data_IF_461080279189
#
_entry.id   IF_461080279189
#
_cell.length_a   1.000
_cell.length_b   1.000
_cell.length_c   1.000
_cell.angle_alpha   90.00
_cell.angle_beta   90.00
_cell.angle_gamma   90.00
#
_symmetry.space_group_name_H-M   'P 1'
#
loop_
_entity.id
_entity.type
_entity.pdbx_description
1 polymer ?
#
# COMPACT_ATOMS: atom_id res chain seq x y z
N UNK A 1 75.70 22.99 2.41
CA UNK A 1 74.53 23.07 1.80
C UNK A 1 73.38 23.32 3.25
N UNK A 2 72.80 24.41 2.99
CA UNK A 2 72.09 25.10 4.53
C UNK A 2 70.72 25.03 3.59
N UNK A 3 69.44 24.84 4.25
CA UNK A 3 68.20 25.03 3.41
C UNK A 3 67.50 26.34 4.58
N UNK A 4 67.41 27.27 4.46
CA UNK A 4 66.84 28.51 4.94
C UNK A 4 65.40 27.96 6.04
N UNK A 5 65.27 28.55 6.81
CA UNK A 5 63.87 28.69 7.69
C UNK A 5 63.00 29.50 6.84
N UNK A 6 62.01 29.02 6.80
CA UNK A 6 61.17 30.18 6.29
C UNK A 6 59.74 30.76 7.35
N UNK A 7 59.96 31.32 8.29
CA UNK A 7 58.60 31.53 9.00
C UNK A 7 57.52 32.35 8.30
N UNK A 8 55.92 32.50 7.95
CA UNK A 8 55.00 32.67 7.19
C UNK A 8 54.51 33.97 8.39
N UNK A 9 54.76 35.04 7.76
CA UNK A 9 54.03 36.34 8.07
C UNK A 9 52.93 36.43 8.30
N UNK A 10 52.39 36.62 9.91
CA UNK A 10 51.57 36.60 10.28
C UNK A 10 50.68 38.32 10.17
N UNK A 11 49.72 37.89 9.56
CA UNK A 11 48.84 38.73 9.07
C UNK A 11 47.76 39.32 10.07
N UNK A 12 47.87 40.68 10.39
CA UNK A 12 47.21 41.60 10.98
C UNK A 12 45.66 42.13 10.43
N UNK A 13 44.76 42.16 11.18
CA UNK A 13 43.48 42.13 10.31
C UNK A 13 43.17 43.83 11.34
N UNK A 14 42.77 45.01 10.46
CA UNK A 14 42.25 45.99 10.71
C UNK A 14 41.16 45.97 11.80
N UNK A 15 40.55 46.00 13.18
CA UNK A 15 39.82 46.05 14.08
C UNK A 15 38.58 46.90 12.86
N UNK A 16 37.16 46.73 12.33
CA UNK A 16 36.44 47.26 12.20
C UNK A 16 34.94 47.34 13.06
N UNK A 17 35.05 48.61 14.10
CA UNK A 17 34.09 49.24 14.32
C UNK A 17 33.30 49.96 13.49
N UNK A 18 32.37 50.06 13.31
CA UNK A 18 31.10 50.21 12.91
C UNK A 18 30.05 49.37 12.05
N UNK A 19 28.97 48.85 12.98
CA UNK A 19 27.79 47.70 12.48
C UNK A 19 26.57 48.29 13.85
N UNK A 20 26.82 48.85 14.18
CA UNK A 20 25.66 48.53 15.43
C UNK A 20 24.40 49.66 15.21
N UNK A 21 23.69 49.99 13.96
CA UNK A 21 22.48 50.28 14.21
C UNK A 21 21.93 50.07 12.93
N UNK A 22 22.05 49.16 11.68
CA UNK A 22 21.46 48.46 10.75
C UNK A 22 21.00 47.00 10.72
N UNK A 23 21.13 46.45 12.42
CA UNK A 23 20.20 45.40 12.99
C UNK A 23 18.83 45.24 13.67
N UNK A 24 18.31 46.43 14.16
CA UNK A 24 17.64 46.80 14.83
C UNK A 24 16.39 46.95 14.12
N UNK A 25 16.28 47.11 12.26
CA UNK A 25 15.40 47.53 11.64
C UNK A 25 14.96 46.22 10.89
N UNK A 26 16.09 45.21 10.71
CA UNK A 26 15.57 43.86 10.19
C UNK A 26 15.06 42.85 10.86
N UNK A 27 15.38 43.25 12.17
CA UNK A 27 14.63 42.12 13.64
C UNK A 27 13.27 41.91 13.61
N UNK A 28 12.88 43.46 13.46
CA UNK A 28 11.19 43.87 12.89
C UNK A 28 10.29 43.80 11.81
N UNK A 29 10.99 43.35 10.59
CA UNK A 29 10.96 43.28 9.61
C UNK A 29 10.79 41.40 9.51
N UNK A 30 11.73 40.68 10.35
CA UNK A 30 11.41 39.41 10.19
C UNK A 30 10.28 39.01 10.95
N UNK A 31 9.85 39.28 12.15
CA UNK A 31 9.17 38.96 13.00
C UNK A 31 7.45 39.28 12.12
N UNK A 32 7.46 40.01 11.67
CA UNK A 32 5.81 40.38 10.84
C UNK A 32 6.28 39.39 9.67
N UNK A 33 7.31 39.32 9.16
CA UNK A 33 7.56 38.07 7.97
C UNK A 33 6.94 36.55 8.90
N UNK A 34 7.75 36.31 9.86
CA UNK A 34 7.29 34.60 10.18
C UNK A 34 5.55 34.98 10.69
N UNK A 35 5.11 35.45 10.92
CA UNK A 35 4.05 35.78 11.71
C UNK A 35 2.62 35.35 10.31
N UNK A 36 3.09 36.49 9.02
CA UNK A 36 2.26 36.30 7.56
C UNK A 36 2.31 34.65 6.99
N UNK A 37 3.70 33.93 7.54
CA UNK A 37 3.89 32.31 7.10
C UNK A 37 3.10 31.70 7.93
N UNK A 38 3.12 32.08 9.37
CA UNK A 38 2.40 30.91 10.69
C UNK A 38 0.63 31.23 10.30
N UNK A 39 0.35 32.58 9.67
CA UNK A 39 -1.29 32.28 8.72
C UNK A 39 -1.55 31.71 7.82
N UNK A 40 -0.71 32.26 7.08
CA UNK A 40 -1.01 31.38 5.77
C UNK A 40 -0.90 29.66 6.14
N UNK A 41 -0.21 29.20 6.94
CA UNK A 41 -0.33 27.93 7.04
C UNK A 41 -1.13 27.17 7.51
N UNK A 42 -1.96 28.28 8.45
CA UNK A 42 -3.08 28.00 9.03
C UNK A 42 -4.49 28.08 8.32
N UNK A 43 -4.52 29.06 7.74
CA UNK A 43 -5.32 28.80 6.33
C UNK A 43 -5.45 27.85 5.62
N UNK A 44 -4.59 27.35 4.97
CA UNK A 44 -4.45 25.80 4.24
C UNK A 44 -4.80 24.41 5.06
N UNK A 45 -4.13 24.74 6.39
CA UNK A 45 -5.13 23.63 7.02
C UNK A 45 -6.66 23.72 6.66
N UNK A 46 -6.91 24.65 7.19
CA UNK A 46 -8.40 24.95 6.89
C UNK A 46 -9.67 24.74 6.24
N UNK A 47 -8.81 24.78 4.92
CA UNK A 47 -8.81 24.78 3.02
C UNK A 47 -8.79 22.75 3.20
N UNK A 48 -7.75 22.45 3.77
CA UNK A 48 -7.63 20.66 3.65
C UNK A 48 -8.44 20.29 4.36
N UNK A 49 -8.86 20.60 5.68
CA UNK A 49 -9.86 19.86 6.75
C UNK A 49 -11.44 19.88 5.92
N UNK A 50 -11.47 21.08 5.39
CA UNK A 50 -12.90 21.37 4.66
C UNK A 50 -12.66 20.85 3.04
N UNK A 51 -11.71 20.65 2.33
CA UNK A 51 -11.91 19.67 1.34
C UNK A 51 -12.30 18.25 1.59
N UNK A 52 -11.51 17.62 2.84
CA UNK A 52 -11.70 16.29 3.03
C UNK A 52 -13.06 15.72 3.80
N UNK A 53 -13.59 17.00 4.89
CA UNK A 53 -14.95 17.06 4.73
C UNK A 53 -16.10 16.89 3.86
N UNK A 54 -16.02 17.10 2.80
CA UNK A 54 -16.49 17.52 1.39
C UNK A 54 -15.95 15.92 0.64
N UNK A 55 -15.35 15.43 0.80
CA UNK A 55 -15.10 13.54 0.12
C UNK A 55 -15.29 13.12 1.15
N UNK A 56 -15.44 13.07 2.54
CA UNK A 56 -16.59 12.12 3.31
C UNK A 56 -18.18 12.17 3.10
N UNK A 57 -18.24 13.50 2.94
CA UNK A 57 -19.57 13.71 2.56
C UNK A 57 -20.20 13.12 1.13
N UNK A 58 -19.17 13.30 -0.21
CA UNK A 58 -19.75 12.87 -1.27
C UNK A 58 -19.58 11.16 -0.72
N UNK A 59 -18.49 10.07 -0.56
CA UNK A 59 -18.68 8.84 0.20
C UNK A 59 -19.85 8.58 0.75
N UNK A 60 -20.74 8.69 1.69
CA UNK A 60 -21.67 8.91 2.48
C UNK A 60 -22.65 9.13 1.48
N UNK A 61 -22.82 9.64 0.52
CA UNK A 61 -24.16 9.91 -0.27
C UNK A 61 -23.92 8.70 -1.33
N UNK A 62 -22.76 8.62 -1.98
CA UNK A 62 -22.69 7.08 -2.50
C UNK A 62 -22.97 5.66 -1.83
N UNK A 63 -22.53 5.97 -0.81
CA UNK A 63 -22.91 5.06 -0.19
C UNK A 63 -24.61 4.26 0.23
N UNK A 64 -24.81 5.74 0.38
CA UNK A 64 -26.20 5.55 0.57
C UNK A 64 -27.20 5.10 -0.69
N UNK A 65 -26.87 5.53 -1.84
CA UNK A 65 -27.51 5.64 -2.80
C UNK A 65 -27.46 3.42 -3.34
N UNK A 66 -26.18 3.29 -3.28
CA UNK A 66 -25.81 2.13 -3.37
C UNK A 66 -26.84 0.74 -2.69
N UNK A 67 -26.66 1.72 -1.15
CA UNK A 67 -27.87 0.96 -0.66
C UNK A 67 -29.24 0.49 -0.52
N UNK A 68 -29.92 1.59 -0.78
CA UNK A 68 -31.58 1.52 -1.27
C UNK A 68 -31.23 0.68 -2.87
N UNK A 69 -30.15 1.05 -3.63
CA UNK A 69 -30.89 0.20 -5.15
C UNK A 69 -30.75 -1.66 -4.33
N UNK A 70 -29.80 -1.97 -3.70
CA UNK A 70 -30.22 -3.41 -2.95
C UNK A 70 -31.30 -3.88 -2.30
N UNK A 71 -31.96 -3.19 -1.68
CA UNK A 71 -32.76 -3.28 -1.00
C UNK A 71 -34.09 -3.31 -1.84
N UNK A 72 -34.38 -2.42 -2.89
CA UNK A 72 -35.56 -2.64 -3.50
C UNK A 72 -35.27 -3.69 -5.04
N UNK A 73 -34.61 -4.49 -5.14
CA UNK A 73 -34.18 -5.71 -5.35
C UNK A 73 -35.16 -7.12 -4.88
N UNK A 74 -36.76 -7.12 -4.82
CA UNK A 74 -37.22 -8.28 -4.15
C UNK A 74 -38.01 -7.90 -5.60
N UNK A 75 -38.83 -9.34 -6.11
CA UNK A 75 -39.62 -9.83 -6.71
C UNK A 75 -40.39 -9.68 -8.50
N UNK A 76 -39.13 -9.03 -9.15
CA UNK A 76 -39.70 -9.45 -10.66
C UNK A 76 -39.04 -10.93 -11.16
N UNK A 77 -38.30 -11.59 -10.73
CA UNK A 77 -37.89 -13.20 -11.40
C UNK A 77 -38.44 -14.60 -10.97
N UNK A 78 -39.63 -14.31 -10.80
CA UNK A 78 -40.42 -15.50 -10.96
C UNK A 78 -41.49 -15.52 -12.31
N UNK A 79 -41.00 -15.58 -13.52
CA UNK A 79 -42.34 -15.96 -14.58
C UNK A 79 -41.04 -15.88 -16.19
N UNK A 80 -40.94 -17.02 -16.02
CA UNK A 80 -40.18 -17.49 -17.80
C UNK A 80 -40.72 -18.58 -17.92
N UNK A 81 -41.47 -19.16 -19.22
CA UNK A 81 -41.72 -20.12 -19.90
C UNK A 81 -41.06 -20.52 -20.40
N UNK A 82 -40.67 -22.18 -20.46
CA UNK A 82 -40.31 -22.93 -21.31
C UNK A 82 -40.50 -23.33 -22.45
N UNK A 83 -39.91 -22.84 -23.35
CA UNK A 83 -40.26 -22.47 -24.54
C UNK A 83 -39.66 -23.97 -25.24
N UNK A 84 -39.86 -25.20 -25.67
CA UNK A 84 -39.49 -25.77 -26.41
C UNK A 84 -39.62 -25.94 -27.85
N UNK A 85 -38.12 -25.85 -28.52
CA UNK A 85 -38.00 -26.58 -29.95
C UNK A 85 -36.62 -26.83 -30.17
N UNK A 86 -37.18 -28.29 -30.43
CA UNK A 86 -36.13 -29.32 -31.29
C UNK A 86 -35.67 -28.62 -32.62
N UNK A 87 -34.52 -29.22 -33.02
CA UNK A 87 -34.42 -29.56 -34.67
C UNK A 87 -32.80 -29.52 -34.36
N UNK A 88 -31.80 -31.14 -34.16
CA UNK A 88 -31.79 -31.37 -35.27
C UNK A 88 -31.09 -30.80 -36.57
N UNK A 89 -29.60 -30.96 -36.32
CA UNK A 89 -28.57 -31.32 -37.77
C UNK A 89 -27.61 -32.42 -37.37
N UNK A 90 -27.35 -33.15 -38.33
CA UNK A 90 -26.29 -34.73 -37.79
C UNK A 90 -25.66 -34.14 -38.67
N UNK A 91 -24.21 -34.50 -37.66
CA UNK A 91 -22.99 -34.80 -38.54
C UNK A 91 -22.53 -35.58 -37.86
N UNK A 92 -22.11 -36.89 -38.54
CA UNK A 92 -21.51 -37.78 -37.82
C UNK A 92 -19.86 -37.98 -38.06
N UNK A 93 -19.07 -38.02 -37.18
CA UNK A 93 -17.57 -38.53 -37.17
C UNK A 93 -17.44 -39.74 -36.35
N UNK A 94 -17.51 -41.11 -36.19
CA UNK A 94 -17.14 -42.08 -35.36
C UNK A 94 -15.98 -41.98 -34.71
N UNK A 95 -15.68 -42.07 -33.61
CA UNK A 95 -14.97 -42.47 -32.33
C UNK A 95 -15.71 -43.33 -30.89
N UNK A 96 -14.61 -44.47 -31.03
CA UNK A 96 -15.49 -45.55 -30.33
C UNK A 96 -15.52 -44.80 -28.61
N UNK A 97 -16.22 -45.55 -28.23
CA UNK A 97 -16.80 -45.66 -26.60
C UNK A 97 -15.89 -45.97 -25.64
N UNK A 98 -15.71 -45.21 -24.38
CA UNK A 98 -15.25 -46.21 -23.02
C UNK A 98 -16.51 -45.69 -22.35
N UNK A 99 -17.52 -46.44 -22.00
CA UNK A 99 -18.22 -46.36 -21.06
C UNK A 99 -17.31 -46.33 -19.53
N UNK A 100 -17.95 -45.83 -18.66
CA UNK A 100 -17.51 -45.46 -17.27
C UNK A 100 -19.17 -45.38 -16.80
N UNK A 101 -19.42 -46.34 -15.33
CA UNK A 101 -20.69 -45.91 -14.96
C UNK A 101 -21.35 -45.41 -14.11
N UNK A 102 -22.54 -44.70 -14.25
CA UNK A 102 -23.44 -43.91 -13.39
C UNK A 102 -23.37 -44.71 -12.06
N UNK A 103 -23.17 -44.20 -10.81
CA UNK A 103 -23.56 -43.94 -9.86
C UNK A 103 -24.55 -43.25 -9.40
N UNK A 104 -25.65 -44.29 -9.21
CA UNK A 104 -26.83 -43.60 -8.34
C UNK A 104 -26.80 -43.08 -7.17
N UNK A 105 -26.98 -41.71 -6.78
CA UNK A 105 -26.85 -41.69 -5.55
C UNK A 105 -28.27 -41.18 -5.16
N UNK A 106 -28.88 -41.74 -4.17
CA UNK A 106 -29.90 -41.82 -3.11
C UNK A 106 -29.73 -40.58 -2.31
N UNK A 107 -31.18 -39.58 -2.62
CA UNK A 107 -31.36 -38.33 -2.37
C UNK A 107 -32.04 -39.13 -0.55
N UNK A 108 -30.96 -38.11 0.57
CA UNK A 108 -30.98 -38.60 1.91
C UNK A 108 -31.95 -37.18 2.29
N UNK A 109 -32.81 -37.67 3.63
CA UNK A 109 -33.51 -36.22 4.14
C UNK A 109 -32.35 -35.35 5.03
N UNK A 110 -31.78 -34.02 4.78
CA UNK A 110 -31.83 -33.09 5.33
C UNK A 110 -31.97 -33.05 6.42
N UNK A 111 -31.38 -32.92 7.59
CA UNK A 111 -31.07 -32.93 9.03
C UNK A 111 -31.13 -31.35 9.22
N UNK A 112 -32.18 -30.43 9.54
CA UNK A 112 -32.07 -28.90 9.87
C UNK A 112 -30.88 -28.57 10.67
N UNK A 113 -30.17 -27.96 10.54
CA UNK A 113 -28.62 -27.43 11.43
C UNK A 113 -29.07 -26.27 12.29
N UNK A 114 -29.09 -26.02 13.48
CA UNK A 114 -28.82 -24.88 14.28
C UNK A 114 -28.16 -23.85 13.38
N UNK A 115 -28.97 -22.36 13.38
CA UNK A 115 -28.21 -21.17 13.03
C UNK A 115 -27.55 -21.30 14.11
N UNK A 116 -26.13 -20.86 13.59
CA UNK A 116 -24.97 -20.27 14.31
C UNK A 116 -25.34 -18.64 14.85
N UNK A 117 -25.61 -18.59 16.18
CA UNK A 117 -25.74 -17.18 16.38
C UNK A 117 -24.14 -16.41 16.54
N UNK A 118 -24.62 -15.38 15.77
CA UNK A 118 -23.81 -14.54 15.15
C UNK A 118 -22.83 -13.68 16.17
N UNK A 119 -21.39 -14.09 16.64
CA UNK A 119 -20.56 -13.09 17.70
C UNK A 119 -21.33 -11.28 16.90
N UNK A 120 -21.74 -11.01 18.50
CA UNK A 120 -22.00 -9.68 18.36
C UNK A 120 -20.84 -8.74 18.32
N UNK A 121 -20.34 -8.03 17.07
CA UNK A 121 -19.74 -7.00 16.90
C UNK A 121 -19.03 -6.18 18.09
N UNK A 122 -18.12 -6.61 18.26
CA UNK A 122 -17.16 -5.69 20.02
C UNK A 122 -17.00 -4.55 19.37
N UNK A 123 -17.37 -3.03 19.33
CA UNK A 123 -17.07 -1.52 18.89
C UNK A 123 -16.01 -1.40 19.38
N UNK A 124 -15.11 -1.11 18.20
CA UNK A 124 -13.73 -0.68 18.38
C UNK A 124 -13.61 0.40 19.53
N UNK A 125 -12.57 -0.19 20.42
CA UNK A 125 -12.23 0.82 21.73
C UNK A 125 -11.45 1.97 20.56
N UNK A 126 -11.88 3.55 21.24
CA UNK A 126 -11.28 4.91 20.40
C UNK A 126 -10.22 5.19 20.88
N UNK A 127 -9.57 4.39 21.11
CA UNK A 127 -8.16 4.84 22.08
C UNK A 127 -7.00 3.98 21.99
N UNK A 128 -7.04 2.92 21.07
CA UNK A 128 -5.87 2.38 20.42
C UNK A 128 -4.99 3.39 19.35
N UNK A 129 -4.32 4.03 19.45
CA UNK A 129 -3.48 4.98 18.70
C UNK A 129 -2.22 3.68 19.14
N UNK A 130 -2.15 3.29 17.74
CA UNK A 130 -0.71 2.24 17.07
C UNK A 130 -0.16 3.44 17.51
N UNK A 131 0.88 3.53 18.17
CA UNK A 131 2.20 4.09 18.34
C UNK A 131 2.94 3.22 17.34
N UNK A 132 3.23 4.36 15.99
CA UNK A 132 3.76 3.88 14.81
C UNK A 132 5.40 3.98 15.26
N UNK A 133 5.83 3.05 15.43
CA UNK A 133 7.41 2.88 16.64
C UNK A 133 8.00 4.20 16.11
N UNK A 134 8.68 5.22 16.90
CA UNK A 134 9.73 5.92 16.41
C UNK A 134 10.86 5.76 15.30
N UNK A 135 11.05 6.61 14.82
CA UNK A 135 12.29 6.22 13.43
C UNK A 135 13.63 6.61 14.78
N UNK A 136 13.79 5.45 15.19
CA UNK A 136 15.23 5.41 15.99
C UNK A 136 15.58 4.23 17.01
N UNK A 137 14.59 3.26 16.92
CA UNK A 137 15.31 1.95 17.22
C UNK A 137 15.37 0.94 16.19
N UNK A 138 16.46 0.71 15.90
CA UNK A 138 16.44 0.02 14.66
C UNK A 138 15.76 -1.44 15.00
N UNK A 139 14.56 -1.78 14.08
CA UNK A 139 13.79 -2.69 14.83
C UNK A 139 13.89 -3.94 14.36
N UNK A 140 14.67 -4.89 15.40
CA UNK A 140 15.09 -6.02 15.83
C UNK A 140 13.43 -7.25 15.55
N UNK A 141 12.45 -6.60 15.05
CA UNK A 141 11.66 -7.32 14.78
C UNK A 141 11.77 -7.58 13.44
N UNK A 142 11.39 -9.47 13.08
CA UNK A 142 10.93 -9.61 11.82
C UNK A 142 12.47 -10.60 11.74
N UNK A 143 11.83 -11.17 10.32
CA UNK A 143 13.36 -11.81 9.75
C UNK A 143 14.43 -11.29 9.22
N UNK A 144 15.83 -11.77 10.07
CA UNK A 144 16.71 -11.27 9.98
C UNK A 144 17.25 -10.64 8.14
N UNK A 145 16.89 -11.59 7.41
CA UNK A 145 16.90 -11.46 6.05
C UNK A 145 16.09 -10.35 5.10
N UNK A 146 15.43 -9.71 6.57
CA UNK A 146 14.34 -8.45 5.69
C UNK A 146 14.57 -7.42 6.62
N UNK A 147 15.26 -6.59 6.44
CA UNK A 147 15.18 -4.97 7.31
C UNK A 147 14.58 -4.35 6.87
N UNK A 148 14.37 -3.81 8.22
CA UNK A 148 13.13 -2.33 8.24
C UNK A 148 14.31 -1.32 7.12
N UNK A 149 14.01 -0.32 6.02
CA UNK A 149 14.17 0.83 5.61
C UNK A 149 13.80 1.01 3.69
N UNK A 150 14.55 1.76 2.92
CA UNK A 150 14.21 2.10 1.90
C UNK A 150 15.10 1.03 0.77
N UNK A 151 14.28 0.53 -0.07
CA UNK A 151 14.67 -0.42 -1.13
C UNK A 151 14.24 0.76 -2.30
N UNK A 152 14.82 -0.09 -3.28
CA UNK A 152 15.14 0.21 -4.91
C UNK A 152 14.47 -0.66 -5.19
N UNK A 153 12.80 -0.98 -6.15
CA UNK A 153 12.49 -1.34 -6.71
C UNK A 153 13.00 -1.09 -8.20
N UNK A 154 13.26 -2.44 -8.65
CA UNK A 154 13.36 -2.34 -10.19
C UNK A 154 12.75 -2.93 -10.96
N UNK A 155 11.72 -2.26 -12.02
CA UNK A 155 10.39 -3.28 -12.83
C UNK A 155 11.11 -3.91 -13.76
N UNK A 156 10.38 -4.87 -14.59
CA UNK A 156 10.58 -5.59 -15.78
C UNK A 156 11.26 -4.76 -17.08
N UNK A 157 10.62 -3.28 -16.84
CA UNK A 157 10.78 -1.95 -17.89
C UNK A 157 12.12 -2.03 -17.71
N UNK A 158 12.79 -2.10 -16.72
CA UNK A 158 13.85 -1.14 -16.50
C UNK A 158 13.93 0.61 -14.98
N UNK A 159 12.67 0.51 -15.06
CA UNK A 159 12.07 1.50 -13.89
C UNK A 159 12.51 1.35 -12.82
N UNK A 160 13.04 2.46 -11.87
CA UNK A 160 13.53 2.03 -10.43
C UNK A 160 12.68 3.03 -9.88
N UNK A 161 12.20 2.61 -8.51
CA UNK A 161 11.83 3.64 -7.37
C UNK A 161 12.01 3.38 -6.41
N UNK A 162 11.80 4.56 -5.47
CA UNK A 162 12.09 4.03 -4.01
C UNK A 162 10.85 3.94 -3.20
N UNK A 163 11.20 2.39 -2.27
CA UNK A 163 9.79 2.44 -1.52
C UNK A 163 10.42 1.68 -0.25
N UNK A 164 9.97 1.93 0.62
CA UNK A 164 9.85 1.66 1.98
C UNK A 164 9.26 0.10 2.31
N UNK A 165 10.03 -0.61 3.09
CA UNK A 165 9.67 -1.41 3.69
C UNK A 165 9.66 -1.52 5.31
N UNK A 166 8.42 -1.88 5.90
CA UNK A 166 8.45 -1.29 7.17
C UNK A 166 8.08 -2.82 7.86
N UNK A 167 8.95 -3.11 8.77
CA UNK A 167 8.81 -4.31 9.99
C UNK A 167 7.75 -3.94 10.69
N UNK A 168 6.43 -4.06 10.88
CA UNK A 168 4.91 -4.49 11.78
C UNK A 168 5.33 -5.12 13.42
N UNK A 169 5.38 -6.16 12.71
CA UNK A 169 5.98 -7.54 14.00
C UNK A 169 6.44 -8.67 13.20
N UNK A 170 7.13 -9.73 13.83
CA UNK A 170 7.57 -11.10 13.61
C UNK A 170 7.36 -11.43 12.11
N UNK A 171 5.81 -11.42 11.96
CA UNK A 171 5.45 -11.92 10.52
C UNK A 171 5.32 -11.04 9.48
N UNK A 172 4.95 -9.54 9.98
CA UNK A 172 3.94 -8.67 9.29
C UNK A 172 4.89 -7.45 8.25
N UNK A 173 4.56 -7.26 7.72
CA UNK A 173 5.36 -6.19 6.71
C UNK A 173 4.55 -5.14 6.14
N UNK A 174 4.77 -3.85 5.83
CA UNK A 174 4.12 -3.01 5.43
C UNK A 174 4.76 -2.20 4.03
N UNK A 175 4.62 -2.42 3.08
CA UNK A 175 5.32 -1.77 1.84
C UNK A 175 4.76 -0.30 1.72
N UNK A 176 5.47 0.80 1.46
CA UNK A 176 5.07 2.30 1.26
C UNK A 176 5.82 2.83 -0.02
N UNK A 177 5.52 3.72 -0.61
CA UNK A 177 5.95 4.84 -1.25
C UNK A 177 5.62 6.09 -1.36
N UNK A 178 6.27 6.87 -1.88
CA UNK A 178 6.05 8.15 -2.47
C UNK A 178 5.06 8.14 -3.67
N UNK A 179 5.41 7.45 -4.60
CA UNK A 179 4.80 7.14 -5.74
C UNK A 179 3.23 6.44 -5.51
N UNK A 180 1.74 7.54 -5.64
CA UNK A 180 1.05 6.93 -5.78
C UNK A 180 0.44 5.83 -6.78
N UNK A 181 1.46 5.66 -7.81
CA UNK A 181 0.46 4.75 -9.16
C UNK A 181 1.22 3.22 -9.03
N UNK A 182 1.79 2.45 -7.88
CA UNK A 182 2.16 2.13 -7.83
C UNK A 182 1.31 0.55 -7.23
N UNK A 183 0.87 -0.69 -7.83
CA UNK A 183 0.35 -1.32 -7.97
C UNK A 183 0.33 -2.40 -6.87
N UNK A 184 1.92 -2.62 -5.85
CA UNK A 184 1.91 -3.19 -5.15
C UNK A 184 2.03 -3.13 -3.85
N UNK A 185 1.50 -1.68 -3.32
CA UNK A 185 1.68 -1.03 -2.09
C UNK A 185 0.75 -2.04 -1.37
N UNK A 186 0.33 -2.11 -0.53
CA UNK A 186 0.09 -2.88 1.39
C UNK A 186 0.67 -3.21 2.57
N UNK A 187 -0.51 -4.52 2.91
CA UNK A 187 0.40 -4.90 4.02
C UNK A 187 0.89 -6.57 3.16
N UNK A 188 1.60 -7.27 3.81
CA UNK A 188 2.01 -8.16 3.74
C UNK A 188 2.33 -9.29 4.95
N UNK A 189 2.48 -10.41 4.53
CA UNK A 189 2.91 -11.50 5.64
C UNK A 189 4.15 -12.42 5.04
N UNK A 190 4.81 -12.66 6.67
CA UNK A 190 5.67 -13.72 6.21
C UNK A 190 5.18 -15.49 6.36
N UNK A 191 5.08 -16.12 5.04
CA UNK A 191 5.03 -17.06 4.78
C UNK A 191 6.45 -18.52 4.44
N UNK A 192 7.11 -18.22 5.64
CA UNK A 192 8.40 -18.89 5.23
C UNK A 192 9.31 -18.18 4.51
N UNK A 193 9.97 -18.11 3.26
CA UNK A 193 10.54 -17.69 2.41
C UNK A 193 9.79 -16.50 1.28
N UNK A 194 8.36 -16.48 1.47
CA UNK A 194 7.28 -15.66 0.71
C UNK A 194 7.20 -14.31 1.73
N UNK A 195 6.56 -13.72 0.85
CA UNK A 195 5.94 -11.94 1.66
C UNK A 195 5.04 -12.33 0.69
N UNK A 196 3.65 -12.47 1.08
CA UNK A 196 2.11 -13.08 0.55
C UNK A 196 1.22 -11.68 1.01
N UNK A 197 1.06 -10.43 -0.31
CA UNK A 197 -0.24 -9.55 0.33
C UNK A 197 -1.16 -10.12 0.68
N UNK A 198 -1.84 -9.35 1.84
CA UNK A 198 -2.61 -9.73 2.66
C UNK A 198 -3.74 -8.39 2.58
N UNK A 199 -3.17 -7.23 2.59
CA UNK A 199 -4.06 -6.24 2.58
C UNK A 199 -3.30 -4.93 1.19
N UNK A 200 -4.20 -5.15 0.29
CA UNK A 200 -3.76 -3.99 -0.72
C UNK A 200 -4.12 -2.46 -0.56
N UNK A 201 -3.65 -1.55 -1.23
CA UNK A 201 -4.04 -0.33 -0.68
C UNK A 201 -4.89 -0.46 -1.87
N UNK A 202 -5.18 -0.80 -3.03
CA UNK A 202 -5.83 -1.16 -3.56
C UNK A 202 -6.43 -2.20 -3.64
N UNK A 203 -7.60 -2.05 -3.11
CA UNK A 203 -8.57 -3.60 -3.29
C UNK A 203 -8.85 -4.55 -4.32
N UNK A 204 -8.57 -3.93 -5.52
CA UNK A 204 -8.55 -5.15 -6.70
C UNK A 204 -7.10 -5.89 -6.94
N UNK A 205 -6.00 -5.11 -6.06
CA UNK A 205 -4.54 -6.06 -6.29
C UNK A 205 -4.39 -6.74 -5.32
N UNK A 206 -5.02 -7.87 -4.98
CA UNK A 206 -4.33 -9.23 -4.15
C UNK A 206 -3.41 -9.89 -5.25
N UNK A 207 -3.30 -10.89 -4.13
CA UNK A 207 -2.24 -12.16 -4.79
C UNK A 207 -0.73 -11.77 -4.72
N UNK A 208 -0.24 -10.41 -4.93
CA UNK A 208 1.37 -10.33 -5.24
C UNK A 208 2.09 -11.09 -3.95
N UNK A 209 3.09 -11.78 -4.43
CA UNK A 209 3.99 -12.62 -3.65
C UNK A 209 5.49 -12.23 -3.84
N UNK A 210 5.98 -11.97 -2.95
CA UNK A 210 7.76 -11.74 -2.85
C UNK A 210 8.22 -12.77 -2.70
N UNK A 211 9.57 -13.33 -3.26
CA UNK A 211 10.43 -14.50 -3.00
C UNK A 211 11.58 -13.37 -2.18
N UNK A 212 11.71 -14.00 -1.15
CA UNK A 212 13.03 -13.76 -0.14
C UNK A 212 13.99 -14.50 -1.16
N UNK A 213 14.85 -14.08 -1.59
CA UNK A 213 16.36 -14.45 -2.84
C UNK A 213 17.55 -14.18 -1.88
N UNK A 214 17.25 -13.51 -0.58
CA UNK A 214 18.95 -13.27 -0.29
C UNK A 214 18.51 -12.43 0.91
N UNK A 215 20.16 -11.59 1.63
CA UNK A 215 19.89 -10.63 2.60
C UNK A 215 19.34 -8.80 2.04
N UNK A 216 18.19 -9.10 2.37
CA UNK A 216 17.89 -7.85 1.63
C UNK A 216 17.34 -7.09 -0.16
N UNK A 217 17.33 -9.07 -0.12
CA UNK A 217 16.89 -9.02 -1.79
C UNK A 217 15.24 -10.16 -1.74
N UNK A 218 14.36 -9.35 -2.49
CA UNK A 218 13.48 -10.21 -2.74
C UNK A 218 12.71 -9.79 -4.64
N UNK A 219 12.45 -10.86 -4.63
CA UNK A 219 11.82 -10.82 -6.49
C UNK A 219 10.46 -11.24 -6.33
N UNK A 220 9.70 -10.23 -7.37
CA UNK A 220 7.97 -10.64 -7.31
C UNK A 220 8.12 -11.97 -8.42
N UNK A 221 7.66 -13.44 -7.52
CA UNK A 221 7.23 -14.66 -7.89
C UNK A 221 5.73 -14.36 -8.47
N UNK A 222 4.65 -14.37 -7.81
CA UNK A 222 3.38 -14.12 -8.53
C UNK A 222 2.66 -12.80 -8.13
N UNK A 223 1.82 -12.10 -9.08
CA UNK A 223 1.03 -11.15 -9.33
C UNK A 223 -0.48 -11.02 -9.99
N UNK A 224 -1.85 -11.18 -9.48
CA UNK A 224 -2.65 -11.19 -9.67
C UNK A 224 -2.73 -10.91 -11.65
N UNK A 225 -4.12 -11.28 -12.00
CA UNK A 225 -4.21 -11.69 -13.25
C UNK A 225 -4.11 -10.20 -13.65
N UNK A 226 -3.28 -10.02 -15.47
CA UNK A 226 -2.97 -8.68 -15.95
C UNK A 226 -3.86 -8.12 -16.21
N UNK A 227 -4.93 -8.26 -16.54
CA UNK A 227 -6.58 -7.30 -16.79
C UNK A 227 -6.60 -6.80 -15.68
N UNK A 228 -6.11 -7.09 -14.62
CA UNK A 228 -6.59 -6.63 -13.39
C UNK A 228 -5.73 -5.35 -12.77
N UNK A 229 -4.49 -5.60 -13.52
CA UNK A 229 -3.11 -4.56 -12.88
C UNK A 229 -2.53 -3.68 -14.15
N UNK A 230 -3.23 -3.99 -15.25
CA UNK A 230 -3.09 -3.16 -16.59
C UNK A 230 -1.22 -3.75 -16.98
N UNK A 231 -0.52 -4.50 -16.28
CA UNK A 231 0.96 -4.98 -16.67
C UNK A 231 1.30 -5.80 -16.18
N UNK A 232 2.51 -6.53 -16.32
CA UNK A 232 3.13 -7.88 -15.82
C UNK A 232 3.98 -7.07 -14.89
N UNK A 233 4.46 -6.88 -13.81
CA UNK A 233 5.30 -7.13 -12.74
C UNK A 233 6.30 -8.24 -12.42
N UNK A 234 6.25 -9.24 -13.05
CA UNK A 234 6.90 -10.74 -12.51
C UNK A 234 8.22 -10.04 -12.89
N UNK A 235 9.42 -10.57 -12.02
CA UNK A 235 10.29 -10.88 -12.28
C UNK A 235 11.08 -9.38 -11.71
N UNK A 236 10.04 -7.98 -11.09
CA UNK A 236 10.36 -7.24 -10.23
C UNK A 236 11.19 -7.01 -9.23
N UNK A 237 12.45 -6.17 -9.20
CA UNK A 237 13.38 -6.68 -7.98
C UNK A 237 13.53 -5.74 -6.72
N UNK A 238 13.59 -5.91 -5.75
CA UNK A 238 13.77 -4.86 -4.27
C UNK A 238 14.96 -5.41 -4.08
N UNK A 239 15.74 -4.33 -3.56
CA UNK A 239 17.22 -4.26 -3.15
C UNK A 239 17.11 -3.07 -2.31
N UNK A 240 17.78 -3.49 -1.35
CA UNK A 240 17.79 -2.20 -0.44
C UNK A 240 19.12 -1.59 -0.30
N UNK A 241 18.44 -0.21 -0.19
CA UNK A 241 19.78 0.61 -0.45
C UNK A 241 20.45 1.12 0.99
N UNK A 242 21.64 1.11 1.44
CA UNK A 242 21.70 1.24 2.39
C UNK A 242 22.23 2.56 3.00
N UNK A 243 22.03 3.86 1.92
CA UNK A 243 22.30 5.07 1.78
C UNK A 243 21.21 6.23 2.52
N UNK A 244 20.12 5.65 2.84
CA UNK A 244 18.71 6.22 2.67
C UNK A 244 18.66 6.08 4.59
N UNK A 245 18.91 5.63 5.23
CA UNK A 245 18.68 6.05 6.08
C UNK A 245 18.99 7.37 7.19
#
# INVERSE_FOLDING_TARGET
MTNDDQQPDIYSFPAKEEASSESAALDDALLDAVDGIAQSLRDDERSMREQERLRQQRQLLIFGAIFLAVIAIPLVLLSSPQASQNSVEEIATKVPRTRTPSAEITNAPRARTPRPQSPRPQSPRKDDKVQLNQPGQANTYGDPRLRSGYYTMLLPRGFKWQVKLLALDKKRYRLTSKHRNLNNLGFYELQGNLLVMVEPDDKRLTEFQWLITGNDSLELVAEPPARKTGATYLGTALTRNPESE
#
